data_IF_415325183362
#
_entry.id   IF_415325183362
#
_cell.length_a   1.000
_cell.length_b   1.000
_cell.length_c   1.000
_cell.angle_alpha   90.00
_cell.angle_beta   90.00
_cell.angle_gamma   90.00
#
_symmetry.space_group_name_H-M   'P 1'
#
loop_
_entity.id
_entity.type
_entity.pdbx_description
1 polymer ?
#
# COMPACT_ATOMS: atom_id res chain seq x y z
N UNK A 1 11.61 14.14 -14.72
CA UNK A 1 10.46 13.05 -15.48
C UNK A 1 10.95 12.24 -14.96
N UNK A 2 10.12 11.10 -14.70
CA UNK A 2 10.94 9.64 -14.61
C UNK A 2 10.90 8.35 -15.55
N UNK A 3 9.53 9.01 -16.48
CA UNK A 3 9.30 8.28 -17.60
C UNK A 3 8.40 8.84 -18.50
N UNK A 4 8.48 8.73 -19.57
CA UNK A 4 7.52 9.58 -20.72
C UNK A 4 6.26 8.64 -21.07
N UNK A 5 5.15 9.12 -20.72
CA UNK A 5 3.96 8.53 -21.21
C UNK A 5 4.24 7.46 -22.38
N UNK A 6 3.88 5.98 -22.49
CA UNK A 6 3.93 5.88 -23.84
C UNK A 6 2.61 5.05 -24.01
N UNK A 7 1.18 5.73 -23.38
CA UNK A 7 -0.11 4.99 -23.87
C UNK A 7 -0.26 5.82 -24.06
N UNK A 8 -1.77 5.53 -24.78
CA UNK A 8 -2.93 6.91 -25.43
C UNK A 8 -3.75 7.37 -23.62
N UNK A 9 -3.68 8.43 -23.81
CA UNK A 9 -4.51 9.06 -23.14
C UNK A 9 -6.31 9.23 -23.19
N UNK A 10 -6.36 8.88 -24.35
CA UNK A 10 -8.01 8.14 -24.75
C UNK A 10 -7.87 7.39 -26.09
N UNK A 11 -8.57 6.89 -26.57
CA UNK A 11 -9.10 6.42 -27.80
C UNK A 11 -7.88 5.22 -28.10
N UNK A 12 -7.48 5.23 -29.12
CA UNK A 12 -6.22 4.51 -30.62
C UNK A 12 -5.27 6.05 -30.58
N UNK A 13 -4.25 4.93 -30.23
CA UNK A 13 -2.69 6.02 -30.53
C UNK A 13 -1.71 4.88 -31.78
N UNK A 14 -0.56 5.06 -32.69
CA UNK A 14 -0.09 4.49 -33.05
C UNK A 14 1.56 4.68 -32.94
N UNK A 15 1.82 3.69 -32.65
CA UNK A 15 3.63 4.03 -31.95
C UNK A 15 4.62 3.16 -33.00
N UNK A 16 4.60 3.66 -34.09
CA UNK A 16 5.69 2.44 -35.02
C UNK A 16 4.54 1.77 -35.68
N UNK A 17 4.69 0.42 -35.54
CA UNK A 17 4.17 -0.23 -36.63
C UNK A 17 2.83 -0.83 -35.78
N UNK A 18 2.57 -0.79 -34.35
CA UNK A 18 1.88 -1.03 -33.17
C UNK A 18 1.19 0.07 -32.96
N UNK A 19 -0.51 -0.16 -33.39
CA UNK A 19 -1.41 0.06 -33.32
C UNK A 19 -2.06 -0.44 -31.63
N UNK A 20 -2.10 1.00 -30.49
CA UNK A 20 -2.63 0.81 -28.96
C UNK A 20 -3.81 1.36 -28.92
N UNK A 21 -4.84 0.12 -28.37
CA UNK A 21 -6.04 1.06 -28.05
C UNK A 21 -6.38 0.77 -26.55
N UNK A 22 -6.90 1.85 -25.44
CA UNK A 22 -7.19 2.08 -24.51
C UNK A 22 -8.58 1.71 -24.04
N UNK A 23 -8.55 0.63 -23.62
CA UNK A 23 -9.91 -0.43 -23.53
C UNK A 23 -10.68 -0.09 -22.10
N UNK A 24 -10.25 -0.22 -21.32
CA UNK A 24 -10.52 0.24 -19.61
C UNK A 24 -9.24 0.69 -18.54
N UNK A 25 -9.99 1.64 -17.83
CA UNK A 25 -8.73 2.32 -16.71
C UNK A 25 -9.29 1.99 -15.46
N UNK A 26 -8.94 0.95 -14.17
CA UNK A 26 -9.42 1.01 -13.04
C UNK A 26 -8.60 1.56 -12.33
N UNK A 27 -8.42 2.70 -11.25
CA UNK A 27 -8.22 3.61 -10.41
C UNK A 27 -8.16 3.08 -9.11
N UNK A 28 -7.54 2.55 -7.91
CA UNK A 28 -7.29 2.35 -6.81
C UNK A 28 -6.21 3.45 -6.00
N UNK A 29 -6.52 3.42 -4.52
CA UNK A 29 -5.71 3.29 -3.78
C UNK A 29 -3.97 3.30 -4.22
N UNK A 30 -3.22 2.23 -4.38
CA UNK A 30 -2.03 2.03 -4.66
C UNK A 30 -1.80 2.04 -5.74
N UNK A 31 -2.61 1.74 -7.23
CA UNK A 31 -2.21 1.31 -8.44
C UNK A 31 -3.33 1.54 -9.00
N UNK A 32 -2.87 1.79 -10.35
CA UNK A 32 -3.71 1.80 -11.77
C UNK A 32 -3.88 0.49 -12.68
N UNK A 33 -4.79 0.21 -13.16
CA UNK A 33 -4.39 -0.94 -14.03
C UNK A 33 -5.43 -0.42 -15.42
N UNK A 34 -4.82 -0.32 -16.50
CA UNK A 34 -5.08 -0.51 -17.74
C UNK A 34 -5.26 -1.27 -18.95
N UNK A 35 -6.10 -1.48 -19.38
CA UNK A 35 -6.43 -2.98 -20.33
C UNK A 35 -6.55 -1.93 -21.65
N UNK A 36 -5.45 -2.87 -22.75
CA UNK A 36 -5.04 -2.55 -24.05
C UNK A 36 -5.61 -3.50 -24.99
N UNK A 37 -6.25 -3.21 -26.25
CA UNK A 37 -5.71 -3.86 -27.25
C UNK A 37 -4.45 -3.35 -28.17
N UNK A 38 -3.95 -4.25 -28.57
CA UNK A 38 -2.86 -4.10 -29.32
C UNK A 38 -3.28 -4.64 -31.00
N UNK A 39 -2.72 -3.99 -31.81
CA UNK A 39 -2.43 -5.07 -33.39
C UNK A 39 -1.53 -4.39 -34.07
N UNK A 40 -0.86 -5.23 -34.59
CA UNK A 40 0.19 -5.25 -35.50
C UNK A 40 -0.28 -4.49 -37.08
N UNK A 41 0.16 -3.88 -37.19
CA UNK A 41 0.15 -3.18 -38.84
C UNK A 41 0.42 -4.00 -39.95
N UNK A 42 -0.56 -4.07 -40.66
CA UNK A 42 -0.66 -5.65 -41.57
C UNK A 42 -1.19 -6.92 -41.61
N UNK A 43 -1.09 -7.51 -39.76
CA UNK A 43 -1.92 -8.19 -39.58
C UNK A 43 -3.00 -7.94 -38.90
N UNK A 44 -4.26 -8.90 -39.05
CA UNK A 44 -5.45 -9.50 -38.84
C UNK A 44 -5.23 -9.35 -36.92
N UNK A 45 -4.16 -9.65 -36.55
CA UNK A 45 -4.30 -10.39 -35.16
C UNK A 45 -3.98 -9.66 -34.24
N UNK A 46 -5.07 -9.25 -33.28
CA UNK A 46 -5.50 -8.78 -31.94
C UNK A 46 -4.77 -9.44 -30.55
N UNK A 47 -3.79 -8.57 -29.67
CA UNK A 47 -3.75 -9.07 -28.36
C UNK A 47 -4.48 -8.42 -27.36
N UNK A 48 -4.21 -8.57 -26.34
CA UNK A 48 -4.93 -7.98 -24.78
C UNK A 48 -3.39 -7.79 -24.13
N UNK A 49 -3.24 -6.54 -23.79
CA UNK A 49 -2.45 -6.28 -22.78
C UNK A 49 -2.91 -5.40 -21.86
N UNK A 50 -2.21 -6.01 -20.59
CA UNK A 50 -2.42 -5.00 -19.31
C UNK A 50 -1.53 -4.48 -18.98
N UNK A 51 -1.31 -3.12 -18.56
CA UNK A 51 -0.22 -2.66 -17.80
C UNK A 51 -1.19 -2.21 -16.43
N UNK A 52 -0.08 -2.74 -15.17
CA UNK A 52 -0.41 -2.13 -13.50
C UNK A 52 0.49 -1.42 -13.31
N UNK A 53 0.17 0.03 -13.18
CA UNK A 53 1.20 0.98 -12.71
C UNK A 53 1.20 1.23 -11.33
N UNK A 54 1.80 1.36 -10.33
CA UNK A 54 1.92 1.24 -8.91
C UNK A 54 2.13 2.57 -8.53
N UNK A 55 1.72 3.38 -7.60
CA UNK A 55 1.75 4.48 -7.39
C UNK A 55 1.72 4.89 -6.06
N UNK A 56 2.24 3.64 -5.17
CA UNK A 56 2.31 4.25 -3.51
C UNK A 56 3.74 3.77 -3.18
N UNK A 57 4.74 3.81 -4.34
CA UNK A 57 6.24 4.24 -4.11
C UNK A 57 6.36 5.68 -4.04
N UNK A 58 7.47 5.83 -3.07
CA UNK A 58 7.53 7.21 -2.69
C UNK A 58 8.62 8.20 -3.72
N UNK A 59 8.82 9.47 -3.38
CA UNK A 59 9.98 9.66 -3.93
C UNK A 59 11.15 9.41 -4.07
N UNK A 60 11.61 9.12 -2.48
CA UNK A 60 13.06 8.67 -1.90
C UNK A 60 12.59 7.60 -1.28
N UNK A 61 13.63 6.66 -1.01
CA UNK A 61 13.42 5.39 -0.35
C UNK A 61 12.71 4.36 -0.75
N UNK A 62 11.90 3.51 -0.03
CA UNK A 62 11.41 2.56 0.02
C UNK A 62 9.76 3.05 0.58
N UNK A 63 8.83 2.17 0.22
CA UNK A 63 7.43 2.03 1.04
C UNK A 63 7.94 1.75 2.36
N UNK A 64 7.19 2.55 3.25
CA UNK A 64 7.41 2.35 4.91
C UNK A 64 6.58 0.70 5.04
N UNK A 65 5.75 0.32 4.36
CA UNK A 65 5.30 -1.29 4.46
C UNK A 65 5.15 -2.09 3.64
N UNK A 66 5.43 -2.90 3.45
CA UNK A 66 5.64 -3.90 2.25
C UNK A 66 3.83 -4.55 1.86
N UNK A 67 2.69 -4.36 2.57
CA UNK A 67 1.82 -4.63 2.40
C UNK A 67 0.85 -4.19 1.12
N UNK A 68 1.11 -3.13 1.09
CA UNK A 68 0.63 -2.11 -1.01
C UNK A 68 0.90 -2.85 -2.07
N UNK A 69 2.58 -3.24 -1.83
CA UNK A 69 2.96 -4.04 -2.77
C UNK A 69 2.64 -5.82 -2.91
N UNK A 70 2.64 -6.24 -2.28
CA UNK A 70 2.46 -7.97 -1.95
C UNK A 70 1.26 -7.64 -2.16
N UNK A 71 -0.21 -6.94 -2.30
CA UNK A 71 -1.10 -6.51 -2.82
C UNK A 71 -1.03 -6.65 -4.03
N UNK A 72 -0.36 -5.80 -4.68
CA UNK A 72 -0.19 -5.53 -5.75
C UNK A 72 0.11 -6.39 -6.87
N UNK A 73 1.29 -7.49 -6.22
CA UNK A 73 1.91 -8.34 -6.80
C UNK A 73 0.99 -9.84 -7.12
N UNK A 74 0.18 -9.45 -5.89
CA UNK A 74 -0.69 -10.78 -6.08
C UNK A 74 -1.63 -10.88 -7.19
N UNK A 75 -2.12 -9.39 -7.42
CA UNK A 75 -3.31 -9.26 -8.40
C UNK A 75 -2.46 -9.27 -9.66
N UNK A 76 -0.75 -9.05 -9.74
CA UNK A 76 -0.26 -8.97 -11.15
C UNK A 76 -0.14 -10.45 -11.17
N UNK A 77 0.00 -11.22 -10.87
CA UNK A 77 -0.14 -12.85 -10.83
C UNK A 77 -0.92 -13.27 -11.10
N UNK A 78 -2.01 -12.91 -10.31
CA UNK A 78 -3.43 -13.50 -10.70
C UNK A 78 -4.16 -13.23 -12.52
N UNK A 79 -3.63 -11.79 -12.47
CA UNK A 79 -4.22 -11.63 -13.86
C UNK A 79 -3.07 -11.94 -15.11
N UNK A 80 -2.21 -12.43 -14.80
CA UNK A 80 -1.42 -12.93 -16.14
C UNK A 80 -1.27 -14.52 -16.13
N UNK A 81 -1.52 -14.16 -17.99
CA UNK A 81 -1.91 -15.43 -18.26
C UNK A 81 -0.91 -16.46 -18.51
N UNK A 82 -1.21 -18.21 -18.00
CA UNK A 82 0.10 -18.71 -18.12
C UNK A 82 0.42 -18.79 -19.49
N UNK A 83 -0.11 -18.77 -20.35
CA UNK A 83 0.50 -18.82 -21.89
C UNK A 83 1.29 -17.59 -22.55
N UNK A 84 1.44 -16.64 -21.38
CA UNK A 84 2.24 -15.54 -21.81
C UNK A 84 3.46 -15.39 -22.13
N UNK A 85 4.19 -14.38 -22.86
CA UNK A 85 5.54 -14.60 -23.11
C UNK A 85 6.10 -13.74 -21.33
N UNK A 86 7.11 -13.32 -21.53
CA UNK A 86 7.78 -13.36 -20.22
C UNK A 86 7.44 -11.55 -20.20
N UNK A 87 6.87 -11.38 -18.93
CA UNK A 87 6.11 -9.82 -17.82
C UNK A 87 7.41 -9.29 -18.39
N UNK A 88 7.26 -7.37 -19.08
CA UNK A 88 8.15 -6.75 -18.77
C UNK A 88 7.70 -5.95 -17.78
N UNK A 89 8.56 -5.50 -17.00
CA UNK A 89 8.50 -5.02 -15.75
C UNK A 89 9.84 -3.42 -16.31
N UNK A 90 9.59 -2.30 -15.80
CA UNK A 90 10.07 -1.01 -15.76
C UNK A 90 9.79 -0.35 -14.64
N UNK A 91 11.04 0.59 -14.82
CA UNK A 91 10.28 1.93 -13.68
C UNK A 91 11.59 2.86 -14.56
N UNK A 92 11.94 3.85 -14.00
CA UNK A 92 12.81 4.61 -14.77
C UNK A 92 14.02 4.48 -15.77
N UNK A 93 15.34 4.07 -14.57
CA UNK A 93 16.36 3.54 -14.84
C UNK A 93 16.16 1.74 -15.70
N UNK A 94 15.09 1.16 -14.85
CA UNK A 94 14.45 -0.45 -14.69
C UNK A 94 15.30 -1.12 -13.92
N UNK A 95 15.95 -1.24 -12.61
CA UNK A 95 17.05 -1.74 -11.96
C UNK A 95 16.56 -1.57 -10.60
N UNK A 96 16.51 -0.56 -9.84
CA UNK A 96 16.03 -0.55 -8.47
C UNK A 96 14.58 -1.13 -8.57
N UNK A 97 13.50 -0.15 -8.42
CA UNK A 97 11.97 -0.73 -8.24
C UNK A 97 11.47 -1.96 -9.27
N UNK A 98 12.32 -1.98 -10.43
CA UNK A 98 12.08 -3.49 -11.11
C UNK A 98 12.55 -4.77 -10.80
N UNK A 99 13.93 -4.18 -10.11
CA UNK A 99 14.19 -5.87 -9.04
C UNK A 99 13.83 -5.82 -8.14
N UNK A 100 13.37 -5.01 -7.40
CA UNK A 100 12.49 -5.24 -5.81
C UNK A 100 11.39 -6.36 -6.43
N UNK A 101 10.68 -5.78 -7.22
CA UNK A 101 9.34 -6.26 -7.85
C UNK A 101 10.03 -7.88 -8.40
N UNK A 102 10.62 -8.04 -9.52
CA UNK A 102 11.47 -9.16 -9.57
C UNK A 102 11.83 -10.11 -8.23
N UNK A 103 12.11 -9.73 -7.56
CA UNK A 103 12.77 -10.53 -6.68
C UNK A 103 11.52 -10.86 -5.85
N UNK A 104 10.89 -10.43 -5.43
CA UNK A 104 10.11 -10.83 -3.86
C UNK A 104 8.98 -11.75 -5.04
N UNK A 105 8.78 -11.07 -6.42
CA UNK A 105 8.01 -12.47 -7.22
C UNK A 105 8.40 -13.75 -7.29
N UNK A 106 9.84 -14.03 -7.23
CA UNK A 106 10.03 -15.22 -7.89
C UNK A 106 10.82 -15.93 -6.22
N UNK A 107 10.92 -14.65 -5.11
CA UNK A 107 10.94 -15.79 -3.97
C UNK A 107 9.46 -15.56 -3.37
N UNK A 108 8.74 -15.26 -3.60
CA UNK A 108 6.97 -15.05 -3.34
C UNK A 108 6.92 -16.71 -3.88
N UNK A 109 6.77 -17.29 -5.05
CA UNK A 109 6.86 -18.30 -5.51
C UNK A 109 7.66 -19.53 -5.31
N UNK A 110 9.30 -19.03 -5.08
CA UNK A 110 10.07 -20.17 -4.27
C UNK A 110 9.51 -20.66 -3.22
N UNK A 111 8.99 -19.39 -2.06
CA UNK A 111 8.64 -20.20 -0.88
C UNK A 111 7.12 -20.98 -0.66
N UNK A 112 6.52 -20.88 -1.64
CA UNK A 112 5.31 -22.11 -2.10
C UNK A 112 5.87 -22.88 -2.19
N UNK A 113 6.78 -23.76 -3.10
CA UNK A 113 7.59 -24.91 -2.92
C UNK A 113 8.15 -25.28 -2.11
N UNK A 114 9.16 -24.41 -1.55
CA UNK A 114 10.38 -25.32 -1.06
C UNK A 114 10.74 -24.69 -0.09
N UNK A 115 9.86 -23.59 1.10
CA UNK A 115 9.90 -23.23 2.09
C UNK A 115 11.05 -22.47 2.24
N UNK A 116 11.85 -22.19 1.26
CA UNK A 116 12.89 -21.31 1.74
C UNK A 116 13.30 -20.01 0.56
N UNK A 117 13.97 -19.11 1.10
CA UNK A 117 14.54 -17.99 0.42
C UNK A 117 15.83 -18.03 0.14
N UNK A 118 15.89 -17.15 -1.24
CA UNK A 118 17.92 -17.23 -1.30
C UNK A 118 17.61 -15.63 -1.94
N UNK A 119 17.67 -14.65 -1.13
CA UNK A 119 17.51 -13.31 -2.02
C UNK A 119 18.72 -12.91 -2.37
N UNK A 120 20.26 -13.18 -1.68
CA UNK A 120 21.36 -13.00 -1.97
C UNK A 120 21.47 -13.71 -3.41
N UNK A 121 21.58 -15.20 -3.72
CA UNK A 121 21.75 -16.00 -4.42
C UNK A 121 20.59 -15.33 -5.98
N UNK A 122 19.38 -14.83 -5.83
CA UNK A 122 18.99 -14.06 -6.44
C UNK A 122 19.38 -13.08 -7.25
N UNK A 123 19.74 -12.07 -6.34
CA UNK A 123 19.65 -10.85 -6.85
C UNK A 123 21.13 -10.70 -7.50
N UNK A 124 22.24 -11.55 -7.11
CA UNK A 124 23.47 -12.06 -7.71
C UNK A 124 23.16 -12.42 -8.97
N UNK A 125 22.12 -14.00 -9.48
CA UNK A 125 22.03 -13.99 -10.54
C UNK A 125 21.65 -12.54 -11.65
N UNK A 126 20.55 -11.84 -11.40
CA UNK A 126 19.59 -11.06 -11.85
C UNK A 126 21.32 -9.78 -11.88
N UNK A 127 21.99 -9.59 -11.41
CA UNK A 127 22.98 -8.85 -11.50
C UNK A 127 24.08 -9.09 -12.49
N UNK A 128 24.39 -10.87 -12.84
CA UNK A 128 24.94 -11.25 -14.45
C UNK A 128 24.07 -10.84 -15.58
N UNK A 129 22.59 -10.23 -15.59
CA UNK A 129 21.98 -10.19 -16.67
C UNK A 129 21.76 -8.76 -17.06
N UNK A 130 21.54 -7.88 -15.76
CA UNK A 130 21.60 -6.54 -16.03
C UNK A 130 22.35 -6.04 -14.94
N UNK A 131 22.98 -5.00 -15.60
CA UNK A 131 23.58 -4.17 -14.18
C UNK A 131 22.60 -3.59 -12.97
N UNK A 132 23.39 -3.27 -12.13
CA UNK A 132 22.65 -3.04 -10.27
C UNK A 132 21.03 -2.77 -10.09
N UNK A 133 20.78 -4.64 -10.42
CA UNK A 133 19.48 -4.92 -10.32
C UNK A 133 19.51 -4.92 -8.83
N UNK A 134 18.42 -4.21 -8.20
CA UNK A 134 18.19 -3.66 -6.60
C UNK A 134 19.36 -3.02 -6.46
N UNK A 135 18.94 -1.42 -6.79
CA UNK A 135 20.29 -0.54 -7.07
C UNK A 135 20.76 0.08 -5.55
N UNK A 136 19.58 0.01 -4.33
CA UNK A 136 20.00 0.68 -2.97
C UNK A 136 20.08 -0.91 -1.79
N UNK A 137 20.62 -0.13 -0.59
CA UNK A 137 20.87 -0.65 -0.01
C UNK A 137 19.29 -1.06 1.51
N UNK A 138 18.39 0.29 0.63
CA UNK A 138 17.31 -0.08 1.65
C UNK A 138 15.76 -0.43 0.62
N UNK A 139 16.52 -0.81 -0.69
CA UNK A 139 15.76 -1.81 -1.55
C UNK A 139 15.83 -3.32 -0.99
N UNK A 140 16.60 -3.44 -0.71
CA UNK A 140 17.55 -4.89 -0.24
C UNK A 140 16.81 -5.52 0.88
N UNK A 141 16.70 -4.13 1.95
CA UNK A 141 16.52 -4.58 2.65
C UNK A 141 14.67 -4.33 2.96
N UNK A 142 13.97 -3.99 2.06
CA UNK A 142 12.63 -3.80 1.67
C UNK A 142 12.00 -5.09 1.41
N UNK A 143 12.92 -6.01 0.45
CA UNK A 143 12.79 -7.20 -0.03
C UNK A 143 12.40 -8.25 1.03
N UNK A 144 13.17 -8.37 1.94
CA UNK A 144 13.21 -8.80 3.55
C UNK A 144 12.15 -8.65 4.29
N UNK A 145 12.25 -7.35 4.24
CA UNK A 145 10.70 -7.09 5.34
C UNK A 145 9.41 -7.66 4.25
N UNK A 146 9.45 -7.55 2.90
CA UNK A 146 8.35 -8.02 2.00
C UNK A 146 8.15 -9.19 2.40
N UNK A 147 8.93 -10.15 2.36
CA UNK A 147 9.12 -11.45 2.18
C UNK A 147 8.78 -12.26 3.92
N UNK A 148 9.30 -11.23 4.12
CA UNK A 148 9.28 -12.02 5.86
C UNK A 148 7.35 -11.34 6.07
N UNK A 149 6.81 -10.32 5.62
CA UNK A 149 5.23 -10.44 5.69
C UNK A 149 4.50 -11.31 5.36
N UNK A 150 5.09 -11.50 4.08
CA UNK A 150 4.36 -12.39 3.50
C UNK A 150 4.15 -13.91 3.71
N UNK A 151 5.49 -14.25 4.46
CA UNK A 151 5.33 -15.41 5.21
C UNK A 151 5.24 -15.97 6.46
N UNK A 152 4.95 -14.68 7.08
CA UNK A 152 3.91 -14.59 8.46
C UNK A 152 2.55 -14.29 8.12
N UNK A 153 1.87 -13.96 7.01
CA UNK A 153 0.63 -13.18 7.50
C UNK A 153 0.12 -14.32 6.26
N UNK A 154 0.74 -14.75 4.79
CA UNK A 154 -0.35 -15.85 4.36
C UNK A 154 -0.63 -15.24 3.36
N UNK A 155 -2.14 -15.35 2.84
CA UNK A 155 -3.19 -14.90 1.61
C UNK A 155 -4.08 -15.30 2.48
N UNK A 156 -5.02 -13.54 3.20
CA UNK A 156 -5.91 -13.44 3.64
C UNK A 156 -7.17 -13.20 2.75
N UNK A 157 -6.74 -13.05 1.81
CA UNK A 157 -7.95 -12.77 0.87
C UNK A 157 -8.85 -14.10 0.66
N UNK A 158 -10.61 -13.80 0.49
CA UNK A 158 -11.36 -15.05 0.62
C UNK A 158 -11.98 -14.05 -0.77
N UNK A 159 -12.66 -14.78 -1.65
CA UNK A 159 -13.77 -15.30 -2.41
C UNK A 159 -15.38 -14.59 -1.76
N UNK A 160 -15.62 -13.45 -2.28
CA UNK A 160 -16.83 -13.64 -1.53
C UNK A 160 -18.10 -14.66 -1.16
N UNK A 161 -18.09 -14.84 -2.05
CA UNK A 161 -18.80 -16.73 -2.43
C UNK A 161 -18.48 -17.70 -1.00
N UNK A 162 -17.11 -17.55 -0.62
CA UNK A 162 -16.69 -18.57 0.09
C UNK A 162 -16.62 -17.87 1.99
N UNK A 163 -17.62 -16.80 1.70
CA UNK A 163 -17.21 -15.81 2.66
C UNK A 163 -17.76 -16.02 3.81
N UNK A 164 -18.98 -17.15 3.84
CA UNK A 164 -19.74 -17.96 4.84
C UNK A 164 -19.18 -19.05 5.88
N UNK A 165 -18.40 -19.95 4.77
CA UNK A 165 -17.44 -20.87 4.97
C UNK A 165 -16.26 -20.37 5.67
N UNK A 166 -15.84 -19.43 5.80
CA UNK A 166 -14.36 -18.81 5.85
C UNK A 166 -15.16 -18.46 7.55
N UNK A 167 -16.05 -17.88 7.78
CA UNK A 167 -16.51 -17.36 9.16
C UNK A 167 -16.92 -18.78 9.89
N UNK A 168 -17.52 -19.68 9.46
CA UNK A 168 -17.62 -20.95 9.55
C UNK A 168 -16.07 -21.38 10.66
N UNK A 169 -15.07 -21.38 9.85
CA UNK A 169 -13.97 -21.75 9.79
C UNK A 169 -12.86 -20.93 10.91
N UNK A 170 -13.19 -19.76 11.31
CA UNK A 170 -12.52 -18.58 11.82
C UNK A 170 -12.90 -19.01 13.62
N UNK A 171 -14.61 -18.75 13.31
CA UNK A 171 -15.06 -18.99 14.65
C UNK A 171 -14.48 -20.49 15.88
N UNK A 172 -13.86 -21.88 15.13
CA UNK A 172 -13.13 -22.75 15.43
C UNK A 172 -12.24 -22.84 15.84
N UNK A 173 -11.89 -23.41 16.92
CA UNK A 173 -10.52 -23.40 17.56
C UNK A 173 -9.57 -25.04 16.84
N UNK A 174 -8.53 -24.18 15.99
CA UNK A 174 -7.53 -24.88 15.16
C UNK A 174 -6.77 -26.33 16.52
N UNK A 175 -6.12 -27.25 15.84
CA UNK A 175 -6.20 -28.26 16.13
C UNK A 175 -4.36 -27.99 16.84
N UNK A 176 -4.34 -27.96 17.73
CA UNK A 176 -3.17 -27.58 18.93
C UNK A 176 -2.87 -26.09 19.52
N UNK A 177 -4.31 -25.65 18.93
CA UNK A 177 -4.53 -24.19 20.05
C UNK A 177 -5.40 -23.93 21.14
N UNK A 178 -5.63 -23.37 21.22
CA UNK A 178 -6.38 -22.98 23.16
C UNK A 178 -7.20 -22.11 22.71
N UNK A 179 -7.50 -21.10 21.78
CA UNK A 179 -7.94 -20.20 21.08
C UNK A 179 -8.65 -20.33 19.73
N UNK A 180 -9.80 -19.57 19.25
CA UNK A 180 -10.47 -19.79 17.84
C UNK A 180 -9.69 -19.12 17.15
N UNK A 181 -9.74 -20.04 15.89
CA UNK A 181 -8.76 -18.86 14.48
C UNK A 181 -8.99 -17.35 14.21
N UNK A 182 -10.57 -16.88 14.67
CA UNK A 182 -10.33 -15.54 14.93
C UNK A 182 -9.70 -14.38 15.82
N UNK A 183 -9.53 -15.00 17.08
CA UNK A 183 -8.52 -14.62 17.88
C UNK A 183 -6.96 -14.93 17.77
N UNK A 184 -6.57 -15.71 16.78
CA UNK A 184 -4.82 -15.53 16.38
C UNK A 184 -5.11 -15.16 15.22
N UNK A 185 -5.92 -15.13 14.71
CA UNK A 185 -5.49 -13.98 13.46
C UNK A 185 -5.74 -12.15 13.56
N UNK A 186 -6.60 -11.93 15.14
CA UNK A 186 -6.66 -10.66 15.27
C UNK A 186 -5.23 -10.17 16.10
N UNK A 187 -4.57 -10.98 16.98
CA UNK A 187 -3.48 -11.65 17.60
C UNK A 187 -2.34 -11.15 16.69
N UNK A 188 -2.09 -11.75 15.38
CA UNK A 188 -1.27 -11.56 14.47
C UNK A 188 -1.24 -9.80 13.80
N UNK A 189 -2.19 -8.93 13.88
CA UNK A 189 -2.37 -7.56 13.89
C UNK A 189 -1.63 -6.63 14.87
N UNK A 190 -1.09 -7.21 16.14
CA UNK A 190 -0.80 -6.86 17.33
C UNK A 190 0.43 -7.07 17.14
N UNK A 191 0.77 -7.75 16.39
CA UNK A 191 2.66 -8.10 16.81
C UNK A 191 3.47 -7.17 15.93
N UNK A 192 2.71 -6.00 14.85
CA UNK A 192 3.52 -4.86 14.38
C UNK A 192 3.30 -4.09 15.35
N UNK A 193 5.22 -3.93 16.31
CA UNK A 193 4.69 -3.01 17.04
C UNK A 193 5.43 -2.05 16.74
N UNK A 194 4.64 -0.50 16.59
CA UNK A 194 5.17 0.79 16.17
C UNK A 194 6.68 1.12 16.96
N UNK A 195 7.51 1.82 16.67
CA UNK A 195 8.35 2.73 17.09
C UNK A 195 8.31 3.99 17.83
N UNK A 196 8.36 4.35 18.82
CA UNK A 196 8.64 5.44 19.42
C UNK A 196 8.50 7.03 17.99
N UNK A 197 10.00 6.42 17.94
CA UNK A 197 10.22 7.54 16.34
C UNK A 197 9.40 7.89 15.57
N UNK A 198 7.94 7.37 15.43
CA UNK A 198 6.98 7.42 14.35
C UNK A 198 5.82 8.45 14.92
N UNK A 199 5.98 9.04 16.33
CA UNK A 199 5.38 9.85 17.00
C UNK A 199 5.98 11.46 17.56
N UNK A 200 6.79 11.68 16.31
CA UNK A 200 7.74 12.87 17.15
C UNK A 200 6.28 14.28 17.48
N UNK A 201 5.82 14.81 16.98
CA UNK A 201 5.14 15.45 16.58
C UNK A 201 4.41 15.57 17.73
N UNK A 202 3.66 14.09 17.85
CA UNK A 202 2.35 14.34 18.68
C UNK A 202 3.16 14.02 20.58
N UNK A 203 4.11 14.24 21.09
CA UNK A 203 4.91 13.54 21.95
C UNK A 203 5.94 15.26 22.77
N UNK A 204 5.47 16.31 21.71
CA UNK A 204 5.99 17.31 21.70
C UNK A 204 5.71 18.04 22.84
N UNK A 205 5.97 18.47 24.26
CA UNK A 205 5.73 18.99 25.34
C UNK A 205 4.41 19.91 24.60
N UNK A 206 4.46 20.96 24.07
CA UNK A 206 2.96 22.05 23.69
C UNK A 206 2.18 21.14 22.86
N UNK A 207 2.33 20.00 22.66
CA UNK A 207 1.18 18.91 22.21
C UNK A 207 0.77 17.99 22.55
N UNK A 208 1.43 17.79 24.36
CA UNK A 208 0.49 16.95 25.20
C UNK A 208 -1.15 16.97 25.22
N UNK A 209 -1.17 18.20 25.76
CA UNK A 209 -2.33 17.83 26.08
C UNK A 209 -3.88 18.28 25.32
N UNK A 210 -3.50 18.53 23.57
CA UNK A 210 -4.07 17.82 22.71
C UNK A 210 -4.37 16.55 22.05
N UNK A 211 -3.92 15.44 22.98
CA UNK A 211 -4.34 14.15 22.73
C UNK A 211 -4.94 13.56 23.80
N UNK A 212 -6.36 12.91 23.60
CA UNK A 212 -7.04 12.78 24.24
C UNK A 212 -6.56 11.37 25.26
N UNK A 213 -6.09 10.35 24.52
CA UNK A 213 -5.25 9.58 25.21
C UNK A 213 -3.80 9.67 24.80
N UNK A 214 -2.91 9.28 25.93
CA UNK A 214 -1.65 9.34 25.19
C UNK A 214 -1.03 7.87 24.67
N UNK A 215 -1.45 6.95 24.92
CA UNK A 215 -1.05 6.09 23.78
C UNK A 215 -1.45 6.10 22.19
N UNK A 216 -2.76 6.96 21.80
CA UNK A 216 -3.04 6.82 20.77
C UNK A 216 -2.82 8.02 20.01
N UNK A 217 -1.72 8.13 19.46
CA UNK A 217 -1.08 9.40 18.23
C UNK A 217 -0.99 8.99 16.82
N UNK A 218 -0.86 10.43 16.18
CA UNK A 218 -0.87 9.89 14.56
C UNK A 218 0.57 9.61 14.54
N UNK A 219 0.64 8.65 13.27
CA UNK A 219 2.19 8.44 13.06
C UNK A 219 2.66 10.09 12.41
N UNK A 220 3.78 10.59 12.28
CA UNK A 220 4.70 11.05 11.45
C UNK A 220 4.19 11.40 10.18
N UNK A 221 4.09 10.04 9.34
CA UNK A 221 4.20 10.41 8.07
C UNK A 221 2.73 10.77 7.60
N UNK A 222 1.58 9.97 7.96
CA UNK A 222 0.33 10.25 7.75
C UNK A 222 -0.84 10.96 8.54
N UNK A 223 0.24 12.07 9.50
CA UNK A 223 -0.31 12.89 10.55
C UNK A 223 -0.86 14.31 9.25
N UNK A 224 -2.04 14.15 9.88
CA UNK A 224 -2.99 15.46 9.02
C UNK A 224 -2.16 16.78 9.69
N UNK A 225 -1.75 17.44 9.10
CA UNK A 225 -0.98 18.82 9.65
C UNK A 225 -1.71 20.41 9.06
N UNK A 226 -1.73 20.95 9.94
CA UNK A 226 -2.29 22.08 9.94
C UNK A 226 -1.11 23.29 9.58
N UNK A 227 -1.83 24.58 8.60
CA UNK A 227 -0.94 25.75 8.65
C UNK A 227 -0.42 26.26 10.12
N UNK A 228 0.47 26.46 10.01
CA UNK A 228 1.10 27.21 11.27
C UNK A 228 0.84 28.19 11.79
N UNK A 229 0.44 28.65 13.09
CA UNK A 229 0.13 29.65 13.49
C UNK A 229 1.40 30.82 13.48
N UNK A 230 1.77 31.61 13.35
CA UNK A 230 2.94 32.60 13.44
C UNK A 230 3.33 33.22 15.22
N UNK A 231 3.72 32.45 15.72
CA UNK A 231 4.00 32.61 17.28
C UNK A 231 3.29 31.88 17.90
N UNK A 232 3.13 30.56 17.96
CA UNK A 232 2.26 29.25 18.36
C UNK A 232 2.81 28.17 17.81
N UNK A 233 3.98 27.74 18.74
CA UNK A 233 4.25 26.91 18.58
C UNK A 233 2.91 24.64 19.00
N UNK A 234 3.30 24.35 17.77
CA UNK A 234 2.53 23.20 17.98
C UNK A 234 1.26 23.71 17.52
N UNK A 235 0.94 24.96 16.55
CA UNK A 235 -0.18 25.07 15.97
C UNK A 235 -0.48 24.29 14.74
N UNK A 236 0.57 23.55 14.43
CA UNK A 236 0.64 22.73 13.01
C UNK A 236 0.14 21.16 13.27
N UNK A 237 -0.22 20.90 14.68
CA UNK A 237 -0.63 19.27 15.13
C UNK A 237 -2.12 19.80 15.23
N UNK A 238 -2.83 18.39 15.08
CA UNK A 238 -3.98 17.40 15.27
C UNK A 238 -3.98 16.38 15.57
N UNK A 239 -4.68 15.48 16.55
CA UNK A 239 -4.55 14.33 16.76
C UNK A 239 -4.98 13.70 15.74
N UNK A 240 -4.92 13.79 14.19
CA UNK A 240 -5.36 12.98 13.12
C UNK A 240 -4.49 12.35 12.56
N UNK A 241 -4.87 11.51 11.47
CA UNK A 241 -4.01 10.43 10.71
C UNK A 241 -4.60 10.58 9.20
N UNK A 242 -4.20 10.71 7.86
CA UNK A 242 -4.69 10.38 6.51
C UNK A 242 -4.80 8.77 6.77
N UNK A 243 -5.71 8.17 5.77
CA UNK A 243 -6.58 6.84 5.89
C UNK A 243 -6.67 6.73 4.34
N UNK A 244 -6.12 5.92 4.00
CA UNK A 244 -6.17 5.69 2.65
C UNK A 244 -7.57 4.74 2.34
N UNK A 245 -8.59 5.02 0.97
CA UNK A 245 -9.66 4.21 0.97
C UNK A 245 -9.12 3.15 -0.24
N UNK A 246 -10.67 2.91 -0.80
CA UNK A 246 -10.35 1.65 -1.58
C UNK A 246 -9.74 2.05 -2.74
N UNK A 247 -10.03 3.47 -3.30
CA UNK A 247 -9.87 3.93 -4.54
C UNK A 247 -9.14 5.19 -4.84
N UNK A 248 -9.11 5.88 -3.45
CA UNK A 248 -7.94 7.18 -3.18
C UNK A 248 -7.14 7.23 -2.24
N UNK A 249 -6.58 7.58 -2.31
CA UNK A 249 -5.36 8.01 -1.14
C UNK A 249 -5.99 8.96 -0.16
N UNK A 250 -5.26 8.78 1.20
CA UNK A 250 -6.10 9.75 1.99
C UNK A 250 -7.61 10.16 1.97
N UNK A 251 -8.49 9.25 1.54
CA UNK A 251 -10.12 8.80 1.48
C UNK A 251 -10.48 10.00 3.17
N UNK A 252 -9.57 9.42 4.16
CA UNK A 252 -10.15 9.59 5.38
C UNK A 252 -9.52 10.31 5.64
N UNK A 253 -10.22 11.11 7.29
CA UNK A 253 -9.44 11.51 8.03
C UNK A 253 -9.72 10.68 9.64
N UNK A 254 -9.28 9.96 9.80
CA UNK A 254 -9.15 9.37 11.62
C UNK A 254 -8.50 9.97 12.53
N UNK A 255 -9.46 10.55 13.18
CA UNK A 255 -9.28 11.61 14.65
C UNK A 255 -9.70 11.40 15.79
N UNK A 256 -9.64 11.52 16.66
CA UNK A 256 -10.24 11.25 17.93
C UNK A 256 -11.39 12.50 18.25
N UNK A 257 -12.04 12.29 18.90
CA UNK A 257 -13.19 13.21 19.45
C UNK A 257 -12.60 14.38 19.71
N UNK A 258 -13.07 15.91 19.69
CA UNK A 258 -12.42 16.89 19.80
C UNK A 258 -12.31 17.14 21.28
N UNK A 259 -11.30 17.62 21.78
CA UNK A 259 -11.27 18.50 23.29
C UNK A 259 -11.72 19.94 23.16
N UNK A 260 -12.13 20.62 24.66
CA UNK A 260 -12.59 21.56 24.49
C UNK A 260 -11.30 22.49 23.50
N UNK A 261 -9.58 22.00 24.13
CA UNK A 261 -9.09 22.82 23.46
C UNK A 261 -8.65 22.30 22.31
N UNK A 262 -9.12 21.70 21.43
CA UNK A 262 -8.58 21.06 19.72
C UNK A 262 -9.86 21.40 19.08
N UNK A 263 -10.95 22.03 19.48
CA UNK A 263 -12.66 22.89 18.74
C UNK A 263 -12.49 23.07 17.78
N UNK A 264 -11.16 24.31 18.00
CA UNK A 264 -10.71 25.18 16.84
C UNK A 264 -9.68 24.37 15.42
N UNK A 265 -8.65 23.62 16.42
CA UNK A 265 -7.84 23.06 15.22
C UNK A 265 -8.82 22.02 14.57
N UNK A 266 -9.97 21.60 15.55
CA UNK A 266 -10.37 20.67 14.17
C UNK A 266 -11.66 20.91 13.16
N UNK A 267 -11.96 22.07 13.13
CA UNK A 267 -12.55 23.55 12.22
C UNK A 267 -11.66 23.69 11.22
N UNK A 268 -10.57 24.27 11.71
CA UNK A 268 -9.45 24.44 11.23
C UNK A 268 -8.64 23.23 9.85
N UNK A 269 -9.10 22.14 10.56
CA UNK A 269 -8.61 21.09 10.03
C UNK A 269 -9.95 20.92 8.97
N UNK A 270 -10.96 21.21 9.08
CA UNK A 270 -12.02 20.48 8.24
C UNK A 270 -11.91 21.49 6.90
N UNK A 271 -11.46 22.92 7.14
CA UNK A 271 -11.62 24.03 6.04
C UNK A 271 -10.14 23.57 4.81
N UNK A 272 -9.20 23.40 5.62
CA UNK A 272 -7.93 23.39 5.07
C UNK A 272 -7.38 22.25 4.52
N UNK A 273 -8.48 20.96 4.70
CA UNK A 273 -8.14 19.89 4.06
C UNK A 273 -9.74 19.52 3.11
N UNK A 274 -10.36 20.34 3.35
CA UNK A 274 -11.98 20.59 2.29
C UNK A 274 -12.52 19.20 2.74
N UNK A 275 -12.67 18.71 3.86
CA UNK A 275 -13.62 17.90 4.56
C UNK A 275 -14.82 18.36 4.90
N UNK A 276 -16.15 18.09 3.66
CA UNK A 276 -17.66 18.45 4.02
C UNK A 276 -18.00 17.51 5.12
N UNK A 277 -17.50 16.32 5.10
CA UNK A 277 -18.75 15.29 5.76
C UNK A 277 -17.98 14.58 7.29
N UNK A 278 -18.70 14.81 8.39
CA UNK A 278 -18.29 14.32 9.28
C UNK A 278 -18.87 13.48 10.14
N UNK A 279 -18.47 12.40 10.19
CA UNK A 279 -18.91 10.78 11.02
C UNK A 279 -18.72 10.50 12.29
N UNK A 280 -19.41 10.99 13.07
CA UNK A 280 -19.41 10.83 14.73
C UNK A 280 -20.02 9.44 15.12
N UNK A 281 -19.18 8.56 16.10
CA UNK A 281 -19.26 7.33 16.28
C UNK A 281 -19.35 6.84 17.58
N UNK A 282 -19.78 7.85 18.30
CA UNK A 282 -19.86 8.29 19.88
C UNK A 282 -20.80 8.92 20.56
N UNK A 283 -21.90 9.11 21.19
CA UNK A 283 -22.24 9.73 22.17
C UNK A 283 -21.48 10.89 23.18
N UNK A 284 -21.95 12.01 22.99
CA UNK A 284 -21.41 13.23 23.94
C UNK A 284 -20.69 12.48 24.93
N UNK A 285 -21.25 12.02 25.77
CA UNK A 285 -20.92 11.15 27.15
C UNK A 285 -21.27 10.05 27.14
N UNK A 286 -21.02 8.56 27.59
CA UNK A 286 -20.95 7.42 27.48
C UNK A 286 -20.45 7.10 28.66
N UNK A 287 -21.67 5.79 29.55
CA UNK A 287 -20.59 5.50 30.98
C UNK A 287 -20.37 6.28 32.49
N UNK A 288 -20.92 7.64 31.72
CA UNK A 288 -20.81 8.71 32.82
C UNK A 288 -19.32 10.09 32.50
N UNK A 289 -18.87 9.28 31.46
CA UNK A 289 -17.85 10.05 30.83
C UNK A 289 -17.94 10.81 29.57
#
# INVERSE_FOLDING_TARGET
VKCDQYWPGRGTETYGLIQVTLLDTVELATYTVRTFALYKNGSSEKRELRQFQFMAWPDHGVPEYPTPILAFLRRVKACNPPDAGPMVVHCSAGVGRTGCFIVIEAMLERMKHEKTVDIYGHVTCMRSQRNYMVQTEDQYIFIHEALLEAATCGNTEVPARNLFAHLQKLSQVPPGESVTAMELEFKLLANSKAHTSRFISANLPCNKFKNRLVNIMPYELTRVCLQPIRGVEGSDYINASFIDGYRQQKAYIATQGPLAETTEDFWRMLWEHNSTIVVMLTKLREMGR
#
